data_IF_047008385274
#
_entry.id   IF_047008385274
#
_cell.length_a   1.000
_cell.length_b   1.000
_cell.length_c   1.000
_cell.angle_alpha   90.00
_cell.angle_beta   90.00
_cell.angle_gamma   90.00
#
_symmetry.space_group_name_H-M   'P 1'
#
loop_
_entity.id
_entity.type
_entity.pdbx_description
1 polymer ?
#
# COMPACT_ATOMS: atom_id res chain seq x y z
N UNK A 1 -10.25 2.08 11.52
CA UNK A 1 -10.26 1.47 10.01
C UNK A 1 -8.87 1.89 9.44
N UNK A 2 -8.22 0.90 9.09
CA UNK A 2 -7.19 0.65 8.54
C UNK A 2 -7.06 0.03 6.93
N UNK A 3 -5.84 0.74 6.81
CA UNK A 3 -5.68 -0.59 5.20
C UNK A 3 -4.11 -0.52 5.42
N UNK A 4 -4.15 -2.37 4.79
CA UNK A 4 -3.02 -2.87 4.80
C UNK A 4 -2.73 -3.15 3.40
N UNK A 5 -1.53 -2.23 2.62
CA UNK A 5 -1.68 -2.45 1.23
C UNK A 5 0.11 -3.03 0.45
N UNK A 6 -0.61 -4.55 0.11
CA UNK A 6 0.77 -4.72 -0.17
C UNK A 6 0.47 -5.35 -2.08
N UNK A 7 1.73 -5.56 -2.83
CA UNK A 7 1.63 -5.68 -3.70
C UNK A 7 2.34 -7.35 -4.03
N UNK A 8 2.27 -8.20 -5.46
CA UNK A 8 3.01 -9.34 -5.29
C UNK A 8 4.72 -8.71 -5.82
N UNK A 9 5.44 -10.03 -5.40
CA UNK A 9 7.02 -9.49 -5.49
C UNK A 9 7.05 -9.46 -6.83
N UNK A 10 6.27 -10.19 -7.57
CA UNK A 10 6.93 -9.80 -9.12
C UNK A 10 6.13 -9.57 -10.04
N UNK A 11 5.13 -8.33 -9.25
CA UNK A 11 4.10 -7.24 -10.14
C UNK A 11 5.34 -5.95 -10.59
N UNK A 12 4.36 -5.82 -11.48
CA UNK A 12 5.47 -4.49 -12.27
C UNK A 12 4.50 -3.69 -12.27
N UNK A 13 5.31 -2.20 -11.43
CA UNK A 13 4.31 -1.38 -11.30
C UNK A 13 4.63 0.27 -12.09
N UNK A 14 3.41 0.73 -12.88
CA UNK A 14 3.55 1.80 -13.65
C UNK A 14 4.01 3.11 -12.63
N UNK A 15 4.80 3.98 -12.65
CA UNK A 15 4.70 4.90 -11.84
C UNK A 15 3.60 5.85 -12.04
N UNK A 16 3.20 5.85 -12.89
CA UNK A 16 1.63 6.87 -13.17
C UNK A 16 0.33 6.37 -12.00
N UNK A 17 0.67 4.75 -12.19
CA UNK A 17 -0.55 4.18 -11.56
C UNK A 17 -0.07 4.09 -9.42
N UNK A 18 0.99 4.26 -9.60
CA UNK A 18 1.90 4.34 -7.79
C UNK A 18 1.58 5.89 -7.46
N UNK A 19 1.26 6.57 -8.39
CA UNK A 19 1.45 8.02 -8.40
C UNK A 19 0.21 7.87 -7.80
N UNK A 20 -1.05 8.01 -8.54
CA UNK A 20 -2.38 7.54 -8.71
C UNK A 20 -3.04 7.09 -7.05
N UNK A 21 -2.19 6.52 -6.67
CA UNK A 21 -2.65 5.32 -5.46
C UNK A 21 -1.86 6.35 -4.06
N UNK A 22 -1.34 6.56 -3.91
CA UNK A 22 -0.57 7.74 -3.60
C UNK A 22 -0.83 9.59 -3.75
N UNK A 23 -1.73 9.52 -4.44
CA UNK A 23 -2.86 10.55 -4.34
C UNK A 23 -3.66 10.21 -4.05
N UNK A 24 -4.55 9.62 -3.91
CA UNK A 24 -5.67 8.84 -3.31
C UNK A 24 -5.82 8.52 -1.73
N UNK A 25 -4.41 7.90 -1.40
CA UNK A 25 -4.11 7.91 0.12
C UNK A 25 -4.05 9.13 0.75
N UNK A 26 -3.35 10.44 -0.02
CA UNK A 26 -3.23 11.29 1.03
C UNK A 26 -4.86 12.43 0.64
N UNK A 27 -5.19 12.31 -0.33
CA UNK A 27 -6.59 12.72 -0.58
C UNK A 27 -7.39 12.79 0.57
N UNK A 28 -7.73 11.08 0.81
CA UNK A 28 -8.59 10.52 1.70
C UNK A 28 -8.29 10.95 3.30
N UNK A 29 -7.16 10.79 3.17
CA UNK A 29 -6.09 11.07 4.09
C UNK A 29 -6.54 9.25 5.49
N UNK A 30 -6.63 8.71 4.76
CA UNK A 30 -6.36 7.43 5.12
C UNK A 30 -5.87 7.11 6.20
N UNK A 31 -6.05 5.99 7.32
CA UNK A 31 -4.78 5.48 8.26
C UNK A 31 -4.11 4.04 7.16
N UNK A 32 -3.29 4.02 6.56
CA UNK A 32 -2.39 3.37 5.68
C UNK A 32 -1.20 2.28 6.68
N UNK A 33 -1.07 1.35 6.07
CA UNK A 33 0.61 0.27 6.41
C UNK A 33 0.77 0.05 5.14
N UNK A 34 2.15 -0.28 4.84
CA UNK A 34 2.49 -0.68 3.53
C UNK A 34 3.56 -1.83 3.76
N UNK A 35 3.24 -2.53 3.00
CA UNK A 35 4.55 -3.36 3.05
C UNK A 35 5.76 -3.17 2.47
N UNK A 36 7.11 -3.50 3.60
CA UNK A 36 8.16 -2.67 3.15
C UNK A 36 8.66 -2.59 1.79
N UNK A 37 8.24 -3.68 1.08
CA UNK A 37 9.08 -3.72 -0.65
C UNK A 37 8.29 -2.65 -1.40
N UNK A 38 6.72 -2.74 -1.20
CA UNK A 38 6.05 -1.56 -1.89
C UNK A 38 6.13 -0.10 -1.12
N UNK A 39 6.49 -0.32 0.22
CA UNK A 39 6.94 1.15 0.09
C UNK A 39 8.16 1.97 -0.38
N UNK A 40 9.07 1.13 -0.51
CA UNK A 40 10.28 1.92 -0.77
C UNK A 40 9.75 1.75 -2.31
N UNK A 41 9.26 1.46 -2.88
CA UNK A 41 8.98 1.65 -4.52
C UNK A 41 8.26 2.54 -4.67
N UNK A 42 6.80 3.02 -3.76
CA UNK A 42 6.28 4.86 -3.76
C UNK A 42 6.93 5.07 -2.84
N UNK A 43 8.29 5.33 -1.97
CA UNK A 43 9.00 6.63 -2.09
C UNK A 43 9.96 6.74 -3.29
N UNK A 44 10.02 5.78 -4.13
CA UNK A 44 11.33 6.25 -5.16
C UNK A 44 10.25 6.67 -6.33
N UNK A 45 9.58 6.23 -6.64
CA UNK A 45 8.39 6.74 -7.71
C UNK A 45 7.29 7.17 -7.61
N UNK A 46 6.84 7.36 -6.19
CA UNK A 46 5.83 8.44 -6.25
C UNK A 46 5.76 9.30 -5.34
N UNK A 47 7.11 9.47 -4.76
CA UNK A 47 7.67 10.37 -4.00
C UNK A 47 6.63 10.57 -2.74
N UNK A 48 6.01 9.66 -2.34
CA UNK A 48 5.25 9.26 -0.70
C UNK A 48 6.15 9.48 0.11
N UNK A 49 5.60 10.24 0.93
CA UNK A 49 6.04 9.97 2.52
C UNK A 49 5.84 9.39 3.29
N UNK A 50 6.35 7.55 3.35
CA UNK A 50 5.93 7.38 4.37
C UNK A 50 6.60 6.78 5.49
N UNK A 51 5.90 7.56 6.72
CA UNK A 51 6.44 6.80 8.49
C UNK A 51 6.78 5.57 8.63
N UNK A 52 8.01 5.39 9.22
CA UNK A 52 8.52 4.25 9.40
C UNK A 52 7.60 3.51 10.06
N UNK A 53 6.82 3.53 11.44
CA UNK A 53 5.54 3.27 12.15
C UNK A 53 4.83 2.48 10.85
N UNK A 54 4.70 3.28 9.82
CA UNK A 54 3.77 2.44 8.64
C UNK A 54 4.06 1.67 7.67
N UNK A 55 5.29 0.89 7.96
CA UNK A 55 5.74 -0.30 7.15
C UNK A 55 5.86 -1.02 7.86
N UNK A 56 5.33 -2.67 7.58
CA UNK A 56 5.02 -4.03 8.18
C UNK A 56 5.86 -5.04 7.10
N UNK A 57 6.79 -5.70 7.67
CA UNK A 57 7.33 -7.00 7.28
C UNK A 57 6.49 -7.67 6.52
N UNK A 58 5.19 -8.30 7.07
CA UNK A 58 4.36 -9.29 6.67
C UNK A 58 2.96 -8.96 7.91
N UNK A 59 1.91 -9.62 7.32
CA UNK A 59 0.64 -9.42 8.17
C UNK A 59 0.70 -10.29 9.45
N UNK A 60 1.19 -11.15 9.69
CA UNK A 60 1.22 -11.67 11.05
C UNK A 60 1.69 -11.16 12.29
N UNK A 61 2.58 -9.94 11.75
CA UNK A 61 2.73 -9.27 12.97
C UNK A 61 2.03 -8.26 13.23
N UNK A 62 0.75 -7.92 12.52
CA UNK A 62 -0.10 -6.90 12.53
C UNK A 62 -1.14 -7.38 13.33
N UNK A 63 -1.78 -5.79 13.98
CA UNK A 63 -2.66 -6.37 14.66
C UNK A 63 -3.76 -5.82 13.95
N UNK A 64 -4.31 -6.54 12.96
CA UNK A 64 -5.34 -6.22 12.33
C UNK A 64 -6.53 -6.43 12.62
N UNK A 65 -7.38 -5.59 12.52
CA UNK A 65 -8.64 -5.84 12.80
C UNK A 65 -10.41 -5.53 12.39
N UNK A 66 -11.31 -6.16 12.63
CA UNK A 66 -12.14 -6.81 11.51
C UNK A 66 -12.90 -5.35 10.72
N UNK A 67 -12.23 -4.07 11.36
CA UNK A 67 -12.86 -2.78 10.14
C UNK A 67 -11.32 -2.93 9.72
N UNK A 68 -10.53 -3.88 9.42
CA UNK A 68 -9.44 -3.33 8.63
C UNK A 68 -9.56 -3.81 7.10
N UNK A 69 -8.55 -3.09 6.34
CA UNK A 69 -9.05 -3.26 4.81
C UNK A 69 -7.99 -4.32 4.67
N UNK A 70 -7.66 -5.07 3.62
CA UNK A 70 -6.71 -5.61 2.94
C UNK A 70 -6.36 -5.42 1.74
N UNK A 71 -5.67 -4.67 0.93
CA UNK A 71 -5.39 -3.68 -1.08
C UNK A 71 -4.30 -4.79 -1.44
N UNK A 72 -4.80 -5.36 -1.89
CA UNK A 72 -3.34 -6.12 -2.67
C UNK A 72 -3.36 -5.14 -4.29
N UNK A 73 -2.03 -4.50 -4.40
CA UNK A 73 -1.98 -3.52 -6.13
C UNK A 73 -1.33 -4.49 -6.45
N UNK A 74 -2.24 -4.77 -7.98
CA UNK A 74 -1.33 -5.06 -8.58
C UNK A 74 -0.90 -4.95 -9.98
N UNK A 75 0.00 -5.89 -10.99
CA UNK A 75 0.65 -4.95 -11.72
C UNK A 75 0.71 -4.43 -12.55
N UNK A 76 -1.06 -4.57 -13.13
CA UNK A 76 -2.01 -4.02 -14.40
C UNK A 76 -2.65 -2.91 -13.79
N UNK A 77 -2.24 -2.44 -12.51
CA UNK A 77 -2.77 -0.86 -12.08
C UNK A 77 -4.31 -1.52 -11.33
N UNK A 78 -4.79 -2.61 -11.30
CA UNK A 78 -5.55 -2.88 -10.78
C UNK A 78 -5.68 -3.42 -9.13
N UNK A 79 -6.14 -2.45 -8.65
CA UNK A 79 -6.58 -2.71 -7.60
C UNK A 79 -7.80 -3.95 -6.80
N UNK A 80 -7.16 -4.41 -6.06
CA UNK A 80 -8.15 -6.08 -6.06
C UNK A 80 -8.40 -5.91 -4.31
N UNK A 81 -9.86 -5.60 -4.10
CA UNK A 81 -10.59 -5.42 -2.81
C UNK A 81 -9.89 -6.96 -2.30
N UNK A 82 -9.62 -6.80 -0.89
CA UNK A 82 -8.41 -7.41 -0.17
C UNK A 82 -9.79 -9.01 0.30
N UNK A 83 -10.51 -9.67 -0.50
CA UNK A 83 -11.52 -10.10 -0.14
C UNK A 83 -11.25 -11.35 0.23
#
# INVERSE_FOLDING_TARGET
MKFYIFSRPDAKHSPEGMNSLARALEHYGVDFHVNRGFASELREKAALHIPQDKVYENLQGENIGPDDILLCYGGDGTILEGL
#
